data_IF_327790565262
#
_entry.id   IF_327790565262
#
_cell.length_a   1.000
_cell.length_b   1.000
_cell.length_c   1.000
_cell.angle_alpha   90.00
_cell.angle_beta   90.00
_cell.angle_gamma   90.00
#
_symmetry.space_group_name_H-M   'P 1'
#
loop_
_entity.id
_entity.type
_entity.pdbx_description
1 polymer ?
#
# COMPACT_ATOMS: atom_id res chain seq x y z
N UNK A 1 -35.99 -54.38 -3.18
CA UNK A 1 -37.35 -54.38 -2.66
C UNK A 1 -36.94 -52.90 -1.68
N UNK A 2 -37.83 -51.68 -2.24
CA UNK A 2 -38.07 -50.58 -3.62
C UNK A 2 -37.93 -49.71 -3.86
N UNK A 3 -37.74 -49.44 -5.20
CA UNK A 3 -38.74 -48.61 -5.95
C UNK A 3 -39.64 -47.61 -5.06
N UNK A 4 -39.99 -46.14 -5.15
CA UNK A 4 -40.47 -45.54 -6.51
C UNK A 4 -41.04 -43.75 -5.84
N UNK A 5 -40.20 -42.69 -7.07
CA UNK A 5 -40.00 -42.71 -8.29
C UNK A 5 -40.19 -41.44 -9.15
N UNK A 6 -39.05 -40.66 -9.75
CA UNK A 6 -39.35 -38.86 -10.36
C UNK A 6 -40.64 -38.73 -10.28
N UNK A 7 -41.01 -37.34 -10.48
CA UNK A 7 -41.63 -37.13 -11.59
C UNK A 7 -41.08 -35.17 -11.86
N UNK A 8 -41.12 -35.26 -13.25
CA UNK A 8 -40.44 -34.17 -14.01
C UNK A 8 -41.99 -33.35 -13.93
N UNK A 9 -42.01 -32.09 -14.33
CA UNK A 9 -42.99 -31.50 -14.58
C UNK A 9 -42.57 -29.80 -15.28
N UNK A 10 -42.84 -29.85 -16.89
CA UNK A 10 -42.41 -28.50 -17.62
C UNK A 10 -43.18 -28.19 -18.10
N UNK A 11 -43.41 -26.44 -17.99
CA UNK A 11 -43.98 -25.69 -18.91
C UNK A 11 -43.74 -24.23 -19.11
N UNK A 12 -42.76 -24.14 -20.31
CA UNK A 12 -42.81 -23.26 -21.62
C UNK A 12 -43.06 -21.80 -21.19
N UNK A 13 -42.92 -21.29 -22.47
CA UNK A 13 -42.41 -19.58 -22.63
C UNK A 13 -43.93 -19.50 -23.42
N UNK A 14 -44.21 -17.96 -23.17
CA UNK A 14 -44.75 -17.52 -24.18
C UNK A 14 -44.16 -15.86 -24.08
N UNK A 15 -43.76 -15.13 -25.51
CA UNK A 15 -43.32 -13.94 -25.44
C UNK A 15 -44.65 -13.59 -26.35
N UNK A 16 -44.72 -11.93 -25.86
CA UNK A 16 -44.98 -10.48 -26.85
C UNK A 16 -44.48 -9.18 -26.04
N UNK A 17 -43.97 -7.96 -26.79
CA UNK A 17 -44.59 -7.26 -26.59
C UNK A 17 -45.65 -6.56 -26.13
N UNK A 18 -46.00 -5.11 -25.91
CA UNK A 18 -46.42 -4.24 -26.87
C UNK A 18 -46.08 -2.75 -26.83
N UNK A 19 -45.68 -1.63 -27.60
CA UNK A 19 -45.44 -0.53 -27.21
C UNK A 19 -46.47 0.80 -27.42
N UNK A 20 -45.98 1.80 -27.19
CA UNK A 20 -46.81 3.47 -26.56
C UNK A 20 -46.22 4.41 -26.98
N UNK A 21 -45.79 5.34 -27.12
CA UNK A 21 -46.53 6.11 -28.01
C UNK A 21 -46.25 7.65 -27.47
N UNK A 22 -45.12 8.50 -27.15
CA UNK A 22 -45.33 9.95 -26.91
C UNK A 22 -44.29 10.56 -27.96
N UNK A 23 -44.65 11.58 -28.93
CA UNK A 23 -45.50 12.13 -29.63
C UNK A 23 -44.20 13.48 -29.36
N UNK A 24 -43.91 14.47 -30.10
CA UNK A 24 -43.14 15.58 -30.45
C UNK A 24 -43.08 16.90 -30.61
N UNK A 25 -42.55 18.19 -30.18
CA UNK A 25 -42.92 19.24 -30.82
C UNK A 25 -41.74 19.96 -30.22
N UNK A 26 -40.37 20.60 -31.22
CA UNK A 26 -40.20 21.34 -32.08
C UNK A 26 -40.52 22.62 -31.47
N UNK A 27 -40.02 23.63 -30.85
CA UNK A 27 -39.27 24.95 -31.17
C UNK A 27 -38.00 25.61 -31.11
N UNK A 28 -38.15 26.63 -31.88
CA UNK A 28 -36.56 26.83 -32.32
C UNK A 28 -35.51 27.42 -32.05
N UNK A 29 -34.49 27.28 -32.66
CA UNK A 29 -33.21 28.81 -32.44
C UNK A 29 -33.04 29.72 -31.95
N UNK A 30 -31.91 30.07 -31.33
CA UNK A 30 -31.08 31.09 -31.10
C UNK A 30 -29.58 30.79 -31.62
N UNK A 31 -28.86 31.49 -33.15
CA UNK A 31 -27.56 31.46 -33.42
C UNK A 31 -26.70 31.91 -32.39
N UNK A 32 -25.34 31.75 -32.49
CA UNK A 32 -23.99 32.22 -32.07
C UNK A 32 -23.29 31.92 -33.18
N UNK A 33 -22.82 32.10 -34.50
CA UNK A 33 -21.50 31.97 -35.03
C UNK A 33 -20.24 31.49 -34.67
N UNK A 34 -19.70 30.30 -35.51
CA UNK A 34 -18.37 30.51 -35.75
C UNK A 34 -17.48 31.21 -36.85
N UNK A 35 -17.13 32.23 -36.29
CA UNK A 35 -16.20 32.63 -37.33
C UNK A 35 -14.46 32.02 -37.50
N UNK A 36 -14.44 31.44 -38.52
CA UNK A 36 -13.08 32.00 -39.34
C UNK A 36 -12.74 32.72 -39.61
N UNK A 37 -11.32 32.84 -39.03
CA UNK A 37 -10.73 34.11 -39.31
C UNK A 37 -8.70 33.78 -40.04
N UNK A 38 -9.00 33.27 -41.55
CA UNK A 38 -7.55 33.14 -41.69
C UNK A 38 -6.33 34.09 -41.66
N UNK A 39 -4.94 34.13 -41.43
CA UNK A 39 -3.89 34.79 -41.38
C UNK A 39 -2.45 34.80 -41.00
N UNK A 40 -1.64 34.04 -41.48
CA UNK A 40 -0.48 33.82 -41.52
C UNK A 40 0.47 34.86 -40.65
N UNK A 41 1.26 34.06 -39.70
CA UNK A 41 1.68 35.28 -38.20
C UNK A 41 3.25 34.63 -39.27
N UNK A 42 3.86 35.72 -39.89
CA UNK A 42 5.62 35.68 -40.31
C UNK A 42 6.10 35.38 -39.03
N UNK A 43 7.33 34.22 -39.28
CA UNK A 43 8.03 34.07 -37.94
C UNK A 43 9.57 34.37 -37.95
N UNK A 44 9.62 36.11 -37.83
CA UNK A 44 10.86 36.65 -37.38
C UNK A 44 11.51 36.11 -36.01
N UNK A 45 12.79 36.10 -36.65
CA UNK A 45 13.67 35.12 -35.70
C UNK A 45 14.34 35.91 -34.59
N UNK A 46 14.25 35.90 -33.14
CA UNK A 46 14.53 36.63 -32.12
C UNK A 46 15.96 35.97 -31.77
N UNK A 47 16.91 36.60 -31.92
CA UNK A 47 17.98 36.06 -31.00
C UNK A 47 18.19 36.66 -29.68
N UNK A 48 18.05 34.97 -29.09
CA UNK A 48 18.30 35.10 -27.56
C UNK A 48 19.54 34.85 -27.17
N UNK A 49 20.50 35.68 -26.94
CA UNK A 49 21.34 35.48 -26.67
C UNK A 49 21.77 34.47 -25.22
N UNK A 50 22.77 33.33 -25.77
CA UNK A 50 23.25 32.40 -24.95
C UNK A 50 24.10 32.91 -23.51
N UNK A 51 23.16 32.11 -22.62
CA UNK A 51 23.68 32.36 -21.37
C UNK A 51 24.32 30.43 -21.37
N UNK A 52 25.42 30.12 -20.68
CA UNK A 52 25.65 29.02 -20.51
C UNK A 52 24.49 28.15 -19.23
N UNK A 53 23.80 27.70 -19.23
CA UNK A 53 22.68 27.19 -18.44
C UNK A 53 23.69 25.81 -17.56
N UNK A 54 24.23 26.01 -16.72
CA UNK A 54 24.73 24.79 -15.51
C UNK A 54 23.57 23.91 -15.11
N UNK A 55 23.28 23.17 -16.11
CA UNK A 55 22.77 22.19 -15.68
C UNK A 55 22.78 21.22 -14.55
N UNK A 56 22.48 22.00 -13.04
CA UNK A 56 22.55 21.50 -12.12
C UNK A 56 21.41 20.13 -11.44
N UNK A 57 21.30 19.25 -12.32
CA UNK A 57 20.63 18.38 -12.17
C UNK A 57 20.60 17.74 -10.62
N UNK A 58 19.35 17.70 -10.00
CA UNK A 58 20.08 17.02 -8.77
C UNK A 58 19.81 15.55 -8.87
N UNK A 59 20.78 14.99 -9.39
CA UNK A 59 21.06 13.21 -8.90
C UNK A 59 21.06 13.38 -7.38
N UNK A 60 19.77 12.70 -7.24
CA UNK A 60 19.55 12.26 -6.01
C UNK A 60 20.10 11.38 -5.77
N UNK A 61 21.59 10.49 -5.36
CA UNK A 61 21.99 10.06 -4.64
C UNK A 61 21.58 9.38 -3.46
N UNK A 62 20.41 8.11 -3.95
CA UNK A 62 20.15 7.58 -3.24
C UNK A 62 21.35 6.71 -2.32
N UNK A 63 21.37 7.57 -0.91
CA UNK A 63 22.02 6.75 -0.03
C UNK A 63 21.38 5.99 0.52
N UNK A 64 21.22 4.98 0.72
CA UNK A 64 20.24 3.66 1.26
C UNK A 64 20.93 3.64 2.72
N UNK A 65 20.24 3.83 3.90
CA UNK A 65 20.70 3.50 5.23
C UNK A 65 21.51 2.42 5.52
N UNK A 66 22.58 2.86 6.13
CA UNK A 66 23.33 1.49 6.64
C UNK A 66 22.54 0.74 7.22
N UNK A 67 23.08 -0.77 7.06
CA UNK A 67 22.41 -2.23 8.30
C UNK A 67 22.72 -1.77 9.61
N UNK A 68 23.70 -1.38 9.53
CA UNK A 68 24.16 -1.02 11.19
C UNK A 68 23.28 -0.44 11.92
N UNK A 69 22.33 0.58 11.35
CA UNK A 69 21.09 1.71 11.50
C UNK A 69 19.80 0.99 11.54
N UNK A 70 19.59 0.05 11.91
CA UNK A 70 18.58 -0.47 11.09
C UNK A 70 17.84 -1.71 12.41
N UNK A 71 16.86 -1.76 13.33
CA UNK A 71 16.92 -2.39 14.34
C UNK A 71 17.45 -4.56 13.88
N UNK A 72 17.95 -4.36 15.16
CA UNK A 72 18.86 -5.62 14.36
C UNK A 72 18.40 -7.19 14.20
N UNK A 73 16.78 -7.31 14.45
CA UNK A 73 16.08 -8.40 13.70
C UNK A 73 16.20 -7.90 12.53
N UNK A 74 15.72 -7.16 11.90
CA UNK A 74 15.85 -6.72 10.47
C UNK A 74 17.29 -6.60 9.77
N UNK A 75 18.24 -6.29 10.51
CA UNK A 75 19.86 -6.98 10.20
C UNK A 75 19.54 -8.37 9.95
N UNK A 76 19.43 -8.75 10.90
CA UNK A 76 19.36 -10.38 10.78
C UNK A 76 18.58 -10.87 9.14
N UNK A 77 17.19 -10.68 9.15
CA UNK A 77 16.31 -10.82 7.78
C UNK A 77 16.97 -10.19 6.44
N UNK A 78 17.61 -9.05 6.93
CA UNK A 78 18.05 -8.61 5.86
C UNK A 78 20.02 -9.66 5.29
N UNK A 79 20.41 -10.04 6.07
CA UNK A 79 21.52 -10.60 6.15
C UNK A 79 21.28 -12.12 5.35
N UNK A 80 19.95 -12.38 6.04
CA UNK A 80 19.44 -14.00 5.43
C UNK A 80 18.64 -13.83 3.83
N UNK A 81 18.51 -12.60 3.89
CA UNK A 81 17.86 -12.83 1.92
C UNK A 81 18.92 -12.35 1.69
N UNK A 82 19.88 -12.02 1.63
CA UNK A 82 21.23 -11.44 0.90
C UNK A 82 22.33 -13.05 0.66
N UNK A 83 22.36 -13.72 1.89
CA UNK A 83 22.70 -15.12 1.58
C UNK A 83 21.93 -15.92 0.70
N UNK A 84 20.79 -15.71 0.09
CA UNK A 84 20.53 -16.39 -1.13
C UNK A 84 20.44 -15.61 -2.13
N UNK A 85 21.07 -16.46 -3.09
CA UNK A 85 21.37 -15.86 -4.78
C UNK A 85 20.62 -15.72 -5.54
N UNK A 86 19.65 -17.74 -5.76
CA UNK A 86 18.59 -17.37 -6.43
C UNK A 86 17.18 -16.46 -6.48
N UNK A 87 16.96 -15.91 -6.91
CA UNK A 87 15.85 -15.19 -6.88
C UNK A 87 14.12 -16.08 -6.23
N UNK A 88 14.45 -17.18 -7.13
CA UNK A 88 12.93 -18.02 -6.74
C UNK A 88 13.03 -18.24 -5.41
N UNK A 89 13.79 -18.73 -5.05
CA UNK A 89 14.13 -18.75 -3.09
C UNK A 89 14.06 -17.80 -2.70
N UNK A 90 14.41 -16.17 -2.70
CA UNK A 90 14.24 -15.74 -2.03
C UNK A 90 12.66 -15.22 -1.89
N UNK A 91 11.89 -15.65 -3.24
CA UNK A 91 10.42 -15.38 -3.34
C UNK A 91 9.79 -16.47 -2.38
N UNK A 92 10.04 -17.60 -2.28
CA UNK A 92 9.86 -18.87 -1.85
C UNK A 92 9.83 -18.41 0.16
N UNK A 93 10.78 -17.79 0.21
CA UNK A 93 11.93 -17.76 1.80
C UNK A 93 10.45 -16.67 2.36
N UNK A 94 9.91 -15.02 1.27
CA UNK A 94 9.39 -14.57 1.63
C UNK A 94 7.79 -15.40 1.65
N UNK A 95 7.29 -16.30 1.14
CA UNK A 95 6.00 -16.90 1.12
C UNK A 95 6.17 -17.58 2.60
N UNK A 96 7.30 -18.52 2.99
CA UNK A 96 7.37 -19.02 3.85
C UNK A 96 7.50 -17.52 5.39
N UNK A 97 8.05 -16.74 5.09
CA UNK A 97 7.64 -15.65 6.23
C UNK A 97 6.14 -15.45 6.46
N UNK A 98 5.24 -14.68 5.42
CA UNK A 98 3.51 -15.11 5.49
C UNK A 98 3.22 -16.05 6.08
N UNK A 99 3.35 -17.49 5.69
CA UNK A 99 2.84 -18.28 6.01
C UNK A 99 2.85 -18.51 7.41
N UNK A 100 4.17 -18.14 8.05
CA UNK A 100 4.40 -17.83 9.77
C UNK A 100 3.73 -17.22 10.36
N UNK A 101 3.35 -16.55 9.55
CA UNK A 101 2.71 -14.96 10.75
C UNK A 101 1.63 -15.44 11.05
N UNK A 102 1.56 -15.16 12.46
CA UNK A 102 0.19 -15.26 13.48
C UNK A 102 -0.73 -14.46 12.63
N UNK A 103 -2.00 -15.12 12.15
CA UNK A 103 -2.92 -14.50 11.82
C UNK A 103 -3.33 -13.23 12.68
N UNK A 104 -4.05 -12.72 12.50
CA UNK A 104 -4.54 -11.24 13.05
C UNK A 104 -5.68 -11.78 13.62
N UNK A 105 -5.81 -11.45 15.02
CA UNK A 105 -7.98 -12.05 14.75
C UNK A 105 -8.80 -10.81 14.08
N UNK A 106 -10.03 -11.27 14.13
CA UNK A 106 -11.40 -10.42 13.58
C UNK A 106 -11.40 -9.61 13.75
N UNK A 107 -11.81 -9.43 15.32
CA UNK A 107 -12.00 -7.61 15.76
C UNK A 107 -11.17 -7.02 15.27
N UNK A 108 -9.46 -7.36 15.26
CA UNK A 108 -8.28 -5.99 14.71
C UNK A 108 -8.97 -5.73 13.14
N UNK A 109 -8.85 -6.43 12.38
CA UNK A 109 -9.65 -6.23 11.48
C UNK A 109 -10.43 -5.38 11.07
N UNK A 110 -9.84 -3.84 11.67
CA UNK A 110 -10.77 -2.77 11.43
C UNK A 110 -10.49 -1.92 10.51
N UNK A 111 -11.18 -0.97 10.18
CA UNK A 111 -10.75 0.39 9.47
C UNK A 111 -9.61 1.23 10.14
N UNK A 112 -9.39 1.02 11.13
CA UNK A 112 -8.77 1.99 11.71
C UNK A 112 -6.92 0.90 11.72
N UNK A 113 -6.93 -0.24 11.42
CA UNK A 113 -5.27 -1.23 11.20
C UNK A 113 -5.64 -1.80 9.90
N UNK A 114 -6.58 -1.08 8.70
CA UNK A 114 -6.22 -1.17 7.29
C UNK A 114 -5.58 -0.14 6.66
N UNK A 115 -4.36 -1.12 5.96
CA UNK A 115 -2.99 0.04 5.51
C UNK A 115 -4.15 0.11 3.89
N UNK A 116 -4.28 1.48 3.58
CA UNK A 116 -4.52 2.18 2.14
C UNK A 116 -3.75 2.14 1.12
N UNK A 117 -4.23 2.33 0.07
CA UNK A 117 -3.71 2.25 -0.94
C UNK A 117 -2.55 0.79 -1.47
N UNK A 118 -2.99 -0.24 -0.46
CA UNK A 118 -2.85 -1.72 -1.10
C UNK A 118 -3.55 -2.24 -2.07
N UNK A 119 -3.40 -3.28 -3.14
CA UNK A 119 -4.02 -3.60 -4.44
C UNK A 119 -4.68 -4.93 -3.06
N UNK A 120 -3.93 -5.62 -2.88
CA UNK A 120 -4.56 -6.33 -1.18
C UNK A 120 -5.21 -5.30 0.05
N UNK A 121 -5.85 -6.48 0.71
CA UNK A 121 -6.06 -6.10 1.68
C UNK A 121 -5.13 -6.63 2.55
N UNK A 122 -4.79 -5.85 3.54
CA UNK A 122 -3.68 -5.69 4.91
C UNK A 122 -4.24 -4.97 5.87
N UNK A 123 -4.26 -5.67 7.12
CA UNK A 123 -4.73 -5.20 8.63
C UNK A 123 -3.31 -5.22 9.32
N UNK A 124 -2.62 -3.72 10.36
CA UNK A 124 -2.00 -4.03 11.20
C UNK A 124 -1.99 -3.06 12.05
N UNK A 125 -2.21 -4.30 13.37
CA UNK A 125 -2.33 -3.69 14.82
C UNK A 125 -1.12 -3.19 15.63
N UNK A 126 -0.90 -2.00 16.26
CA UNK A 126 0.22 -1.69 16.83
C UNK A 126 -0.15 -2.14 18.51
N UNK A 127 0.89 -2.43 19.46
CA UNK A 127 0.14 -2.02 21.00
C UNK A 127 2.09 -1.76 21.25
N UNK A 128 2.00 -1.59 22.62
CA UNK A 128 2.63 -1.46 23.97
C UNK A 128 2.95 -2.98 24.48
N UNK A 129 4.25 -3.37 24.72
CA UNK A 129 4.97 -4.29 26.16
C UNK A 129 5.03 -3.71 27.19
N UNK A 130 5.23 -4.90 27.75
CA UNK A 130 5.40 -3.84 29.56
C UNK A 130 6.91 -3.25 29.31
N UNK A 131 7.35 -3.50 28.81
CA UNK A 131 9.08 -2.88 28.67
C UNK A 131 8.66 -1.45 27.73
N UNK A 132 7.47 -1.13 27.58
CA UNK A 132 7.08 0.03 26.34
C UNK A 132 7.63 -0.05 25.11
N UNK A 133 8.11 -1.35 24.83
CA UNK A 133 8.43 -1.65 23.29
C UNK A 133 7.03 -1.50 22.55
N UNK A 134 7.66 -1.20 21.07
CA UNK A 134 6.26 -1.30 20.25
C UNK A 134 6.07 -2.67 19.31
N UNK A 135 5.17 -3.38 19.82
CA UNK A 135 4.53 -5.18 19.08
C UNK A 135 3.92 -4.93 17.86
N UNK A 136 4.06 -5.42 17.19
CA UNK A 136 3.09 -5.18 15.69
C UNK A 136 2.31 -6.62 15.60
N UNK A 137 1.02 -6.97 15.10
CA UNK A 137 0.16 -8.03 14.58
C UNK A 137 -0.37 -7.46 13.02
N UNK A 138 -0.33 -8.21 12.27
CA UNK A 138 -0.49 -8.04 11.13
C UNK A 138 -1.01 -9.21 10.45
N UNK A 139 -2.27 -8.76 8.98
CA UNK A 139 -2.36 -9.98 8.28
C UNK A 139 -3.16 -9.43 6.78
N UNK A 140 -3.03 -10.36 5.41
CA UNK A 140 -3.17 -10.04 4.66
C UNK A 140 -4.08 -10.74 3.81
N UNK A 141 -5.18 -10.60 3.10
CA UNK A 141 -5.77 -11.53 1.61
C UNK A 141 -4.67 -12.45 0.83
N UNK A 142 -3.54 -11.68 0.67
CA UNK A 142 -2.10 -12.19 -0.15
C UNK A 142 -1.41 -12.69 0.55
N UNK A 143 -1.13 -13.92 0.09
CA UNK A 143 -0.07 -15.04 0.65
C UNK A 143 1.18 -13.94 0.68
N UNK A 144 1.68 -13.39 -0.66
CA UNK A 144 3.12 -12.62 -0.78
C UNK A 144 2.63 -11.22 -0.46
N UNK A 145 1.87 -10.94 -0.15
CA UNK A 145 1.47 -9.09 0.66
C UNK A 145 1.54 -9.34 2.10
N UNK A 146 0.98 -10.84 2.90
CA UNK A 146 1.48 -11.32 3.73
C UNK A 146 2.99 -11.50 4.25
N UNK A 147 3.46 -12.10 3.46
CA UNK A 147 5.12 -12.33 3.59
C UNK A 147 5.46 -11.06 3.63
N UNK A 148 5.05 -9.80 2.83
CA UNK A 148 5.79 -8.48 2.99
C UNK A 148 5.97 -7.91 4.37
N UNK A 149 3.96 -7.88 4.80
CA UNK A 149 4.42 -7.46 6.46
C UNK A 149 5.01 -8.32 7.25
N UNK A 150 5.02 -9.73 6.96
CA UNK A 150 5.56 -10.49 7.86
C UNK A 150 6.94 -10.15 8.40
N UNK A 151 7.50 -9.59 7.30
CA UNK A 151 8.95 -8.95 7.86
C UNK A 151 9.09 -8.05 8.02
N UNK A 152 7.87 -6.60 7.84
CA UNK A 152 8.05 -5.72 8.84
C UNK A 152 7.55 -6.13 10.23
N UNK A 153 6.86 -7.02 10.67
CA UNK A 153 6.51 -7.28 12.12
C UNK A 153 7.29 -8.14 12.73
N UNK A 154 8.12 -8.60 11.85
CA UNK A 154 9.15 -9.26 12.65
C UNK A 154 10.81 -8.37 12.84
N UNK A 155 10.59 -7.60 11.78
CA UNK A 155 11.87 -7.18 12.06
C UNK A 155 11.72 -5.59 13.26
N UNK A 156 10.17 -5.01 13.41
CA UNK A 156 10.43 -4.04 14.02
C UNK A 156 9.71 -4.32 15.01
N UNK A 157 8.85 -5.47 15.99
CA UNK A 157 8.34 -6.00 16.87
C UNK A 157 9.07 -5.92 18.24
N UNK A 158 8.53 -5.32 19.12
CA UNK A 158 9.21 -5.48 20.16
C UNK A 158 10.61 -4.31 20.22
N UNK A 159 10.81 -3.39 19.27
CA UNK A 159 11.62 -2.25 19.64
C UNK A 159 11.27 -0.67 19.83
N UNK A 160 11.44 -0.53 20.63
CA UNK A 160 11.36 1.22 21.22
C UNK A 160 10.74 2.23 19.97
N UNK A 161 9.78 2.89 20.22
CA UNK A 161 9.08 3.83 19.33
C UNK A 161 10.12 4.67 18.68
N UNK A 162 11.29 5.29 18.61
CA UNK A 162 12.24 5.63 18.26
C UNK A 162 13.33 4.78 17.18
N UNK A 163 13.23 3.35 17.40
CA UNK A 163 14.11 2.85 16.35
C UNK A 163 12.85 2.67 15.38
N UNK A 164 11.57 2.09 15.70
CA UNK A 164 10.59 1.78 14.65
C UNK A 164 10.90 3.07 13.51
N UNK A 165 10.97 4.34 14.07
CA UNK A 165 10.59 6.01 13.41
C UNK A 165 11.82 6.18 12.33
N UNK A 166 13.03 5.59 12.83
CA UNK A 166 14.46 5.66 12.01
C UNK A 166 14.63 5.05 11.08
N UNK A 167 13.75 3.96 10.50
CA UNK A 167 14.21 3.02 9.64
C UNK A 167 13.50 3.76 8.32
N UNK A 168 14.66 4.04 7.70
CA UNK A 168 14.17 4.08 6.13
C UNK A 168 13.17 3.12 5.29
N UNK A 169 12.00 3.29 4.45
CA UNK A 169 11.84 2.09 3.50
C UNK A 169 13.17 1.24 2.56
N UNK A 170 14.13 2.09 2.34
CA UNK A 170 14.96 1.47 1.26
C UNK A 170 15.29 0.55 1.67
N UNK A 171 15.97 -0.29 2.55
CA UNK A 171 16.07 -1.21 3.13
C UNK A 171 15.24 -2.60 2.56
N UNK A 172 14.14 -2.19 1.82
CA UNK A 172 13.46 -3.37 0.77
C UNK A 172 14.36 -3.52 -0.74
N UNK A 173 15.35 -2.56 -0.67
CA UNK A 173 16.13 -3.05 -1.90
C UNK A 173 17.44 -3.76 -1.53
N UNK A 174 17.78 -3.75 -0.17
CA UNK A 174 18.84 -4.99 0.52
C UNK A 174 18.56 -6.05 0.89
N UNK A 175 16.85 -6.06 1.00
CA UNK A 175 16.56 -7.59 1.05
C UNK A 175 16.65 -7.96 -0.53
N UNK A 176 16.72 -7.16 -1.67
CA UNK A 176 17.33 -8.28 -3.04
C UNK A 176 15.60 -8.82 -3.66
N UNK A 177 14.87 -8.39 -3.07
CA UNK A 177 12.87 -8.86 -3.62
C UNK A 177 12.56 -7.89 -5.19
N UNK A 178 13.33 -6.68 -5.20
CA UNK A 178 13.06 -6.39 -6.19
C UNK A 178 13.03 -7.00 -7.56
N UNK A 179 12.76 -8.02 -8.21
CA UNK A 179 12.44 -8.73 -9.44
C UNK A 179 11.11 -9.35 -9.40
N UNK A 180 10.75 -9.44 -7.63
CA UNK A 180 9.57 -10.28 -6.96
C UNK A 180 8.72 -9.39 -7.38
N UNK A 181 8.50 -8.10 -7.13
CA UNK A 181 7.97 -6.73 -6.92
C UNK A 181 7.28 -6.03 -7.69
N UNK A 182 6.17 -6.14 -8.07
CA UNK A 182 5.32 -5.29 -8.85
C UNK A 182 5.87 -3.37 -8.38
N UNK A 183 5.51 -2.63 -8.96
CA UNK A 183 5.47 -1.28 -8.35
C UNK A 183 4.63 -0.81 -7.70
N UNK A 184 3.29 -1.61 -7.64
CA UNK A 184 2.32 -1.82 -6.97
C UNK A 184 2.41 -2.48 -5.59
N UNK A 185 2.93 -3.21 -5.26
CA UNK A 185 3.77 -4.41 -4.13
C UNK A 185 4.96 -3.64 -3.26
N UNK A 186 5.86 -2.65 -4.09
CA UNK A 186 6.47 -1.55 -3.60
C UNK A 186 6.04 -0.75 -2.96
N UNK A 187 4.96 0.42 -3.65
CA UNK A 187 4.08 1.14 -3.31
C UNK A 187 2.86 0.57 -1.62
N UNK A 188 3.15 -0.55 -1.57
CA UNK A 188 1.95 -1.06 -0.61
C UNK A 188 3.25 -1.52 0.54
N UNK A 189 4.13 -1.87 0.57
CA UNK A 189 5.28 -1.61 1.33
C UNK A 189 5.42 -0.50 2.08
N UNK A 190 5.68 0.61 1.21
CA UNK A 190 5.82 1.38 1.87
C UNK A 190 4.65 2.65 2.78
N UNK A 191 3.85 2.15 2.36
CA UNK A 191 2.37 2.23 3.11
C UNK A 191 2.14 1.37 4.64
N UNK A 192 2.42 -0.06 5.09
CA UNK A 192 2.46 -0.82 5.36
C UNK A 192 3.64 -0.31 6.66
N UNK A 193 4.56 0.54 6.21
CA UNK A 193 5.80 0.85 7.50
C UNK A 193 5.39 2.64 7.85
N UNK A 194 4.57 2.99 6.91
CA UNK A 194 4.21 3.96 7.11
C UNK A 194 3.05 4.07 8.42
N UNK A 195 2.06 3.27 7.94
CA UNK A 195 1.12 3.26 8.65
C UNK A 195 1.61 2.37 10.26
N UNK A 196 2.66 1.72 10.10
CA UNK A 196 3.27 0.97 11.41
C UNK A 196 3.86 2.42 12.44
N UNK A 197 5.10 2.88 11.55
CA UNK A 197 5.15 4.12 12.13
C UNK A 197 4.32 5.38 12.63
N UNK A 198 3.11 5.43 12.05
CA UNK A 198 2.16 6.58 12.62
C UNK A 198 1.61 5.69 13.59
N UNK A 199 1.02 4.33 13.72
CA UNK A 199 0.44 3.93 15.22
C UNK A 199 1.51 3.84 16.05
N UNK A 200 2.90 3.64 15.78
CA UNK A 200 3.70 3.87 17.10
C UNK A 200 4.38 5.21 17.58
N UNK A 201 3.99 6.41 16.75
CA UNK A 201 3.90 7.44 16.91
C UNK A 201 2.75 7.98 18.07
N UNK A 202 1.55 6.97 17.70
CA UNK A 202 0.37 7.26 18.44
C UNK A 202 0.53 6.83 19.84
N UNK A 203 0.78 5.72 19.86
CA UNK A 203 0.92 4.60 20.97
C UNK A 203 1.86 5.47 22.19
N UNK A 204 2.94 5.98 21.70
CA UNK A 204 3.92 6.83 22.33
C UNK A 204 3.50 8.42 22.87
N UNK A 205 2.68 9.18 22.28
CA UNK A 205 2.07 10.42 22.50
C UNK A 205 0.61 9.94 23.34
N UNK A 206 0.19 8.89 23.42
CA UNK A 206 -0.81 8.62 24.46
C UNK A 206 -0.25 8.16 25.30
N UNK A 207 0.78 7.28 25.26
CA UNK A 207 1.58 7.11 27.06
C UNK A 207 2.16 8.51 27.67
N UNK A 208 2.34 9.36 26.95
CA UNK A 208 2.93 10.73 27.24
C UNK A 208 1.75 11.43 28.06
N UNK A 209 0.84 11.74 27.15
CA UNK A 209 -0.68 12.45 27.28
C UNK A 209 -0.93 11.75 28.72
N UNK A 210 -1.02 10.47 29.29
CA UNK A 210 -0.87 9.70 30.58
C UNK A 210 -0.70 9.86 31.55
N UNK A 211 0.89 9.91 31.02
CA UNK A 211 1.77 10.56 32.43
C UNK A 211 1.91 12.08 32.53
N UNK A 212 1.65 12.76 31.94
CA UNK A 212 1.71 14.26 31.72
C UNK A 212 0.40 14.57 32.96
N UNK A 213 -0.90 13.49 32.47
CA UNK A 213 -2.14 14.08 32.93
C UNK A 213 -2.20 13.35 34.38
N UNK A 214 -1.06 12.43 35.05
CA UNK A 214 -0.88 11.66 35.95
C UNK A 214 -0.24 12.87 36.92
N UNK A 215 0.95 13.87 36.79
CA UNK A 215 2.02 14.26 37.37
C UNK A 215 1.21 15.82 37.48
N UNK A 216 -0.08 16.27 36.75
CA UNK A 216 -0.49 17.65 36.89
C UNK A 216 -1.62 17.59 37.77
N UNK A 217 -2.27 16.01 38.37
CA UNK A 217 -3.16 15.66 39.45
C UNK A 217 -2.46 14.94 40.61
N UNK A 218 -1.30 15.43 40.51
CA UNK A 218 -0.47 14.92 41.74
C UNK A 218 -0.13 16.02 43.02
#
# INVERSE_FOLDING_TARGET
MSSTSLRILTTKIPNSLPSTKAVASSLKSTNLSFFIFSKPVSFQRIPTKTQPLLASSPSSSMSLQPIEELPPKLQEIIKLFQSVQEPKAKYEQLLFYGKNLKPLDSEFKTRENKVEGCVSQVWVRAYLDLEKNVVFEADSDSVLTKGLAALLVQGLSGRPVEEVLRVSPDFIVLLGLQQSLTPSRNNGFLNMLKLMQKKALGLYLEALKLLVTILLRA
#
